data_IF_891636558044
#
_entry.id   IF_891636558044
#
_cell.length_a   1.000
_cell.length_b   1.000
_cell.length_c   1.000
_cell.angle_alpha   90.00
_cell.angle_beta   90.00
_cell.angle_gamma   90.00
#
_symmetry.space_group_name_H-M   'P 1'
#
loop_
_entity.id
_entity.type
_entity.pdbx_description
1 polymer ?
#
# COMPACT_ATOMS: atom_id res chain seq x y z
N UNK A 1 15.89 -5.56 -46.71
CA UNK A 1 14.94 -5.23 -45.41
C UNK A 1 15.60 -5.78 -43.94
N UNK A 2 15.30 -4.60 -43.30
CA UNK A 2 16.73 -4.74 -42.42
C UNK A 2 15.00 -4.79 -41.35
N UNK A 3 14.97 -5.91 -40.78
CA UNK A 3 14.11 -6.39 -39.39
C UNK A 3 14.82 -5.93 -38.04
N UNK A 4 13.97 -5.02 -37.27
CA UNK A 4 14.36 -4.83 -35.82
C UNK A 4 14.40 -6.02 -35.41
N UNK A 5 16.13 -6.35 -34.81
CA UNK A 5 16.07 -7.33 -33.79
C UNK A 5 14.97 -6.55 -32.27
N UNK A 6 14.34 -7.39 -32.08
CA UNK A 6 13.44 -7.70 -30.73
C UNK A 6 14.61 -8.50 -30.10
N UNK A 7 14.91 -7.76 -29.75
CA UNK A 7 16.17 -7.62 -28.14
C UNK A 7 15.16 -8.04 -27.15
N UNK A 8 15.00 -9.52 -26.96
CA UNK A 8 14.11 -10.34 -25.30
C UNK A 8 15.66 -10.22 -24.83
N UNK A 9 15.52 -9.05 -24.41
CA UNK A 9 16.68 -8.68 -23.54
C UNK A 9 16.77 -8.30 -21.68
N UNK A 10 15.66 -8.68 -21.61
CA UNK A 10 15.11 -8.52 -20.00
C UNK A 10 15.24 -10.26 -19.83
N UNK A 11 15.81 -10.50 -18.88
CA UNK A 11 15.07 -12.17 -18.37
C UNK A 11 14.70 -11.47 -17.27
N UNK A 12 13.28 -11.84 -17.00
CA UNK A 12 12.35 -11.70 -16.05
C UNK A 12 13.43 -11.85 -14.92
N UNK A 13 13.87 -11.15 -13.83
CA UNK A 13 14.19 -11.10 -12.86
C UNK A 13 13.17 -11.80 -11.66
N UNK A 14 12.58 -13.10 -11.78
CA UNK A 14 12.01 -13.57 -10.77
C UNK A 14 12.68 -14.47 -9.29
N UNK A 15 12.69 -14.38 -8.50
CA UNK A 15 11.54 -13.93 -7.49
C UNK A 15 11.65 -11.97 -7.57
N UNK A 16 10.99 -11.33 -7.83
CA UNK A 16 10.81 -10.03 -7.20
C UNK A 16 11.45 -10.23 -5.92
N UNK A 17 12.26 -9.47 -5.18
CA UNK A 17 12.24 -9.17 -3.67
C UNK A 17 11.09 -8.98 -3.05
N UNK A 18 10.38 -9.17 -2.40
CA UNK A 18 9.30 -9.16 -1.37
C UNK A 18 9.81 -8.20 -0.60
N UNK A 19 9.23 -6.91 -0.80
CA UNK A 19 9.68 -5.61 -0.13
C UNK A 19 8.68 -6.11 1.02
N UNK A 20 9.53 -6.54 2.34
CA UNK A 20 8.75 -6.69 3.44
C UNK A 20 7.76 -6.15 3.97
N UNK A 21 6.75 -6.36 4.95
CA UNK A 21 5.81 -5.33 5.11
C UNK A 21 6.56 -4.05 5.59
N UNK A 22 5.82 -3.10 5.08
CA UNK A 22 6.28 -1.54 4.94
C UNK A 22 6.01 -1.34 6.49
N UNK A 23 7.84 -0.95 7.59
CA UNK A 23 7.21 -0.73 8.43
C UNK A 23 7.03 0.19 9.13
N UNK A 24 6.56 0.88 8.29
CA UNK A 24 5.73 2.05 8.37
C UNK A 24 4.38 1.97 8.62
N UNK A 25 3.71 0.93 8.15
CA UNK A 25 2.48 0.57 8.56
C UNK A 25 2.10 -0.76 9.49
N UNK A 26 2.32 -0.84 10.49
CA UNK A 26 2.05 -1.95 11.84
C UNK A 26 0.64 -1.83 11.86
N UNK A 27 0.18 -3.22 12.30
CA UNK A 27 -1.05 -3.22 12.79
C UNK A 27 -1.43 -2.95 14.09
N UNK A 28 -0.36 -2.47 14.86
CA UNK A 28 -0.43 -1.31 15.95
C UNK A 28 -1.16 -0.23 15.82
N UNK A 29 -0.43 0.51 14.60
CA UNK A 29 -1.14 1.47 14.48
C UNK A 29 -2.42 1.84 13.42
N UNK A 30 -2.82 0.57 12.58
CA UNK A 30 -4.29 0.57 12.19
C UNK A 30 -4.89 0.09 13.24
N UNK A 31 -4.76 -0.84 13.95
CA UNK A 31 -5.64 -0.39 15.58
C UNK A 31 -5.98 0.13 16.33
N UNK A 32 -4.88 1.60 16.38
CA UNK A 32 -4.84 2.75 17.10
C UNK A 32 -5.69 3.79 16.52
N UNK A 33 -5.44 4.08 15.23
CA UNK A 33 -6.25 4.60 14.18
C UNK A 33 -7.91 4.73 14.47
N UNK A 34 -7.78 2.93 14.29
CA UNK A 34 -9.58 2.56 14.00
C UNK A 34 -9.99 3.15 15.18
N UNK A 35 -9.41 2.66 16.55
CA UNK A 35 -10.12 3.28 17.72
C UNK A 35 -9.64 4.42 18.27
N UNK A 36 -9.43 5.56 17.38
CA UNK A 36 -9.48 7.19 17.26
C UNK A 36 -10.72 7.40 16.69
N UNK A 37 -10.95 7.17 15.24
CA UNK A 37 -11.58 7.14 14.16
C UNK A 37 -13.70 6.83 15.23
N UNK A 38 -13.48 4.75 15.77
CA UNK A 38 -14.60 5.29 16.55
C UNK A 38 -14.92 6.02 17.48
N UNK A 39 -13.72 6.35 18.36
CA UNK A 39 -13.89 7.51 19.20
C UNK A 39 -14.33 8.83 18.86
N UNK A 40 -14.34 9.34 17.71
CA UNK A 40 -14.85 10.45 17.13
C UNK A 40 -16.43 10.07 16.76
N UNK A 41 -16.81 9.14 16.69
CA UNK A 41 -18.22 8.72 16.05
C UNK A 41 -18.65 8.07 14.94
N UNK A 42 -17.71 7.58 14.27
CA UNK A 42 -17.07 6.69 12.93
C UNK A 42 -17.59 5.06 13.65
N UNK A 43 -18.18 4.55 12.72
CA UNK A 43 -18.62 2.84 12.42
C UNK A 43 -17.52 2.16 12.95
N UNK A 44 -17.97 1.36 14.16
CA UNK A 44 -16.66 0.60 13.89
C UNK A 44 -16.03 -0.39 13.00
N UNK A 45 -15.06 -0.83 12.23
CA UNK A 45 -14.71 -1.85 11.53
C UNK A 45 -15.01 -3.33 11.98
N UNK A 46 -16.24 -3.54 11.39
CA UNK A 46 -16.53 -4.91 11.24
C UNK A 46 -16.23 -6.38 10.39
N UNK A 47 -16.60 -5.38 9.15
CA UNK A 47 -15.72 -6.28 8.20
C UNK A 47 -14.37 -6.11 7.62
N UNK A 48 -13.86 -6.87 7.06
CA UNK A 48 -12.48 -7.25 6.53
C UNK A 48 -12.32 -6.15 5.59
N UNK A 49 -13.20 -5.85 4.82
CA UNK A 49 -13.10 -4.83 3.91
C UNK A 49 -12.58 -3.38 4.62
N UNK A 50 -13.48 -3.05 5.44
CA UNK A 50 -13.45 -1.55 6.22
C UNK A 50 -12.13 -1.39 6.68
N UNK A 51 -11.40 -2.94 7.30
CA UNK A 51 -10.10 -2.92 7.36
C UNK A 51 -9.16 -2.19 6.04
N UNK A 52 -9.23 -2.93 4.97
CA UNK A 52 -8.39 -2.63 3.64
C UNK A 52 -8.67 -1.15 3.02
N UNK A 53 -10.12 -0.68 3.46
CA UNK A 53 -10.30 0.55 3.14
C UNK A 53 -9.73 1.49 3.29
N UNK A 54 -9.49 1.60 5.09
CA UNK A 54 -8.78 2.24 6.34
C UNK A 54 -7.26 2.09 6.07
N UNK A 55 -6.74 0.86 5.47
CA UNK A 55 -5.40 0.76 5.38
C UNK A 55 -5.18 1.25 3.97
N UNK A 56 -5.97 1.24 2.98
CA UNK A 56 -5.72 1.78 1.40
C UNK A 56 -5.71 3.72 1.92
N UNK A 57 -6.41 3.99 2.51
CA UNK A 57 -6.66 5.68 2.31
C UNK A 57 -5.40 6.10 3.68
N UNK A 58 -5.45 4.95 4.42
CA UNK A 58 -3.15 5.39 5.30
C UNK A 58 -2.46 5.32 4.30
N UNK A 59 -2.63 4.97 3.20
CA UNK A 59 -1.41 4.50 2.42
C UNK A 59 -1.15 5.70 1.45
N UNK A 60 -2.68 6.00 0.88
CA UNK A 60 -2.78 7.06 0.19
C UNK A 60 -1.83 8.75 0.77
N UNK A 61 -2.76 8.58 2.13
CA UNK A 61 -2.58 10.09 2.83
C UNK A 61 -0.95 10.30 3.15
N UNK A 62 -0.11 8.80 3.51
CA UNK A 62 1.21 9.52 3.58
C UNK A 62 2.12 9.07 2.55
N UNK A 63 1.51 8.20 1.34
CA UNK A 63 2.13 8.81 0.41
C UNK A 63 1.69 9.38 -1.02
N UNK A 64 0.72 10.30 -0.76
CA UNK A 64 0.76 10.72 -1.52
C UNK A 64 1.43 12.59 -1.55
N UNK A 65 2.04 12.87 -0.05
CA UNK A 65 2.44 13.65 0.28
C UNK A 65 4.31 13.73 -0.28
N UNK A 66 4.35 13.14 -0.87
CA UNK A 66 5.90 12.76 -1.30
C UNK A 66 6.68 12.98 -3.05
N UNK A 67 5.00 14.40 -3.56
CA UNK A 67 4.85 15.61 -4.01
C UNK A 67 5.02 16.96 -3.98
N UNK A 68 5.56 17.18 -3.29
CA UNK A 68 5.48 18.98 -2.99
C UNK A 68 7.42 19.54 -3.26
N UNK A 69 7.70 19.54 -4.12
CA UNK A 69 9.04 20.70 -4.37
C UNK A 69 9.21 21.81 -2.85
#
# INVERSE_FOLDING_TARGET
>A
MTQPAFRFGAEAVYPIPHAGPDPRFSESLINSVAALLVGYGYPPFAALDDWADLESALAAFLYEHKDTK
#
